data_IF_776125731955
#
_entry.id   IF_776125731955
#
_cell.length_a   1.000
_cell.length_b   1.000
_cell.length_c   1.000
_cell.angle_alpha   90.00
_cell.angle_beta   90.00
_cell.angle_gamma   90.00
#
_symmetry.space_group_name_H-M   'P 1'
#
loop_
_entity.id
_entity.type
_entity.pdbx_description
1 polymer ?
#
# COMPACT_ATOMS: atom_id res chain seq x y z
N UNK A 1 10.56 21.36 -13.14
CA UNK A 1 10.59 21.15 -11.67
C UNK A 1 8.67 20.74 -11.55
N UNK A 2 8.50 19.36 -10.90
CA UNK A 2 7.26 18.52 -10.37
C UNK A 2 7.73 18.91 -9.32
N UNK A 3 6.02 19.64 -8.92
CA UNK A 3 5.91 19.98 -7.47
C UNK A 3 6.41 18.93 -6.28
N UNK A 4 6.95 19.14 -5.20
CA UNK A 4 7.14 18.18 -4.42
C UNK A 4 5.83 17.65 -3.46
N UNK A 5 6.18 16.05 -3.48
CA UNK A 5 5.21 15.17 -2.26
C UNK A 5 5.15 15.47 -1.39
N UNK A 6 3.60 15.79 -1.02
CA UNK A 6 2.70 16.39 0.32
C UNK A 6 2.63 15.32 0.96
N UNK A 7 3.67 15.24 2.20
CA UNK A 7 3.75 13.70 3.55
C UNK A 7 2.71 14.79 4.38
N UNK A 8 1.78 14.29 5.30
CA UNK A 8 1.64 14.08 6.23
C UNK A 8 1.59 12.98 7.06
N UNK A 9 2.11 13.85 8.37
CA UNK A 9 2.73 12.45 9.59
C UNK A 9 1.44 12.27 10.66
N UNK A 10 1.58 11.18 10.85
CA UNK A 10 0.06 10.96 12.07
C UNK A 10 1.19 9.93 13.21
N UNK A 11 1.75 10.59 14.40
CA UNK A 11 2.28 9.66 15.43
C UNK A 11 2.04 9.95 16.65
N UNK A 12 1.92 9.83 17.64
CA UNK A 12 1.50 10.45 18.94
C UNK A 12 2.60 10.93 19.45
N UNK A 13 3.44 10.09 19.31
CA UNK A 13 4.93 10.51 19.72
C UNK A 13 5.64 12.10 18.89
N UNK A 14 5.97 13.06 19.47
CA UNK A 14 6.14 14.46 19.20
C UNK A 14 7.53 14.22 18.43
N UNK A 15 8.41 13.21 19.23
CA UNK A 15 9.71 13.51 18.93
C UNK A 15 10.00 12.73 17.95
N UNK A 16 8.78 11.36 17.71
CA UNK A 16 9.37 10.63 16.45
C UNK A 16 9.02 11.80 14.76
N UNK A 17 7.79 12.41 15.24
CA UNK A 17 7.16 13.19 14.21
C UNK A 17 8.10 14.36 13.80
N UNK A 18 8.80 14.91 14.88
CA UNK A 18 10.03 15.98 14.65
C UNK A 18 11.07 15.34 13.82
N UNK A 19 11.35 13.86 14.01
CA UNK A 19 12.58 13.15 13.27
C UNK A 19 12.15 12.91 11.95
N UNK A 20 11.04 12.65 12.11
CA UNK A 20 10.37 12.65 10.79
C UNK A 20 10.63 13.64 9.16
N UNK A 21 10.21 14.24 10.24
CA UNK A 21 10.46 15.81 9.36
C UNK A 21 11.35 16.16 9.31
N UNK A 22 12.11 16.53 9.81
CA UNK A 22 13.77 16.51 9.77
C UNK A 22 13.87 15.64 8.12
N UNK A 23 13.90 14.73 8.31
CA UNK A 23 14.82 13.96 7.32
C UNK A 23 13.82 14.10 5.82
N UNK A 24 12.24 13.88 5.86
CA UNK A 24 11.56 14.43 4.84
C UNK A 24 11.90 16.06 4.41
N UNK A 25 11.59 16.97 5.19
CA UNK A 25 12.21 18.62 4.16
C UNK A 25 13.33 18.44 4.73
N UNK A 26 14.40 17.89 4.10
CA UNK A 26 15.83 17.75 3.75
C UNK A 26 15.86 17.10 2.19
N UNK A 27 14.65 17.05 1.92
CA UNK A 27 14.95 16.20 0.36
C UNK A 27 14.07 17.22 -0.42
N UNK A 28 14.73 17.91 -1.32
CA UNK A 28 13.66 18.63 -2.22
C UNK A 28 12.80 18.47 -2.91
N UNK A 29 12.49 17.14 -2.88
CA UNK A 29 11.06 16.63 -4.09
C UNK A 29 10.09 16.27 -2.63
N UNK A 30 10.27 16.21 -1.61
CA UNK A 30 9.32 16.22 -0.55
C UNK A 30 8.84 17.05 0.35
N UNK A 31 7.89 16.93 0.99
CA UNK A 31 7.62 18.07 2.28
C UNK A 31 6.79 17.79 2.68
N UNK A 32 6.62 17.81 4.52
CA UNK A 32 5.56 18.15 5.07
C UNK A 32 4.32 18.69 5.29
N UNK A 33 3.57 19.06 4.79
CA UNK A 33 2.63 19.34 4.80
C UNK A 33 1.36 19.78 6.15
N UNK A 34 1.29 18.96 7.23
CA UNK A 34 0.55 18.34 8.08
C UNK A 34 1.56 17.64 9.13
N UNK A 35 1.11 17.70 10.37
CA UNK A 35 1.13 16.85 11.64
C UNK A 35 -0.33 16.46 12.69
N UNK A 36 -0.16 14.98 12.84
CA UNK A 36 -1.25 14.68 13.82
C UNK A 36 -1.09 14.09 14.78
N UNK A 37 -1.45 14.02 16.23
CA UNK A 37 -0.97 12.92 17.12
C UNK A 37 -1.74 12.05 17.91
N UNK A 38 -2.95 11.74 16.66
CA UNK A 38 -3.74 10.72 16.83
C UNK A 38 -4.69 10.39 15.75
N UNK A 39 -5.66 9.43 15.37
CA UNK A 39 -6.13 9.07 14.27
C UNK A 39 -7.64 10.31 13.79
N UNK A 40 -7.87 10.62 14.91
CA UNK A 40 -9.32 11.41 15.00
C UNK A 40 -8.97 12.78 14.25
N UNK A 41 -7.57 13.44 14.84
CA UNK A 41 -6.99 14.38 14.28
C UNK A 41 -6.12 14.27 13.00
N UNK A 42 -5.71 13.32 12.81
CA UNK A 42 -5.47 12.82 11.66
C UNK A 42 -6.33 12.80 10.19
N UNK A 43 -7.72 12.23 10.45
CA UNK A 43 -8.99 12.36 9.75
C UNK A 43 -9.28 13.55 9.61
N UNK A 44 -9.35 14.33 10.33
CA UNK A 44 -9.82 16.12 10.45
C UNK A 44 -8.72 16.88 9.71
N UNK A 45 -7.83 17.11 9.87
CA UNK A 45 -6.41 17.50 8.91
C UNK A 45 -6.66 17.32 7.69
N UNK A 46 -6.97 16.14 7.22
CA UNK A 46 -6.92 15.57 5.91
C UNK A 46 -8.19 15.93 5.37
N UNK A 47 -9.03 15.98 5.60
CA UNK A 47 -9.76 16.59 4.99
C UNK A 47 -9.97 18.18 4.59
N UNK A 48 -9.06 18.88 5.22
CA UNK A 48 -8.78 20.21 4.42
C UNK A 48 -7.19 20.34 3.67
N UNK A 49 -6.77 19.70 4.09
CA UNK A 49 -5.13 19.38 3.30
C UNK A 49 -5.27 18.28 2.85
N UNK A 50 -4.75 18.92 1.72
CA UNK A 50 -4.51 18.03 0.35
C UNK A 50 -3.17 17.58 0.54
N UNK A 51 -2.93 15.84 0.61
CA UNK A 51 -1.56 15.10 0.93
C UNK A 51 -1.47 13.98 0.00
N UNK A 52 -0.47 13.65 -0.68
CA UNK A 52 -0.18 12.86 -1.45
C UNK A 52 0.35 11.53 -1.19
N UNK A 53 0.74 11.37 0.23
CA UNK A 53 1.22 10.29 1.43
C UNK A 53 0.91 10.59 2.79
N UNK A 54 0.46 9.77 3.39
CA UNK A 54 0.49 9.69 4.60
C UNK A 54 1.21 8.89 5.37
N UNK A 55 1.96 9.29 6.32
CA UNK A 55 2.37 7.60 7.29
C UNK A 55 2.24 7.83 8.41
N UNK A 56 1.79 6.72 8.72
CA UNK A 56 0.87 6.45 9.79
C UNK A 56 1.07 5.84 10.92
N UNK A 57 1.29 6.06 12.19
CA UNK A 57 1.35 5.23 13.30
C UNK A 57 -0.14 4.51 13.37
N UNK A 58 0.77 2.89 13.62
CA UNK A 58 -0.95 2.09 14.00
C UNK A 58 -1.19 2.10 15.33
N UNK A 59 0.14 2.41 16.41
CA UNK A 59 -0.58 2.61 18.05
C UNK A 59 -1.07 4.04 18.42
N UNK A 60 -1.51 4.54 18.17
CA UNK A 60 -2.14 5.58 18.80
C UNK A 60 -3.41 5.51 19.92
N UNK A 61 -3.29 6.77 20.93
CA UNK A 61 -4.65 6.52 22.00
C UNK A 61 -5.86 7.02 21.05
N UNK A 62 -6.75 6.44 21.48
CA UNK A 62 -8.35 7.16 21.00
C UNK A 62 -8.69 6.09 19.31
N UNK A 63 -8.61 6.91 18.45
CA UNK A 63 -8.31 6.37 17.12
C UNK A 63 -7.32 5.93 16.79
N UNK A 64 -6.93 4.26 16.71
CA UNK A 64 -5.78 3.93 16.19
C UNK A 64 -5.75 4.16 14.21
N UNK A 65 -4.25 3.48 14.27
CA UNK A 65 -4.08 4.35 13.18
C UNK A 65 -4.90 3.05 12.17
N UNK A 66 -5.21 1.52 12.58
CA UNK A 66 -6.25 0.98 11.37
C UNK A 66 -7.57 1.24 10.84
N UNK A 67 -7.96 2.42 11.89
CA UNK A 67 -9.40 2.67 11.60
C UNK A 67 -9.74 4.06 11.33
N UNK A 68 -8.21 5.10 11.35
CA UNK A 68 -7.81 5.84 10.91
C UNK A 68 -7.66 5.79 9.07
N UNK A 69 -7.22 4.76 8.63
CA UNK A 69 -6.35 4.21 7.35
C UNK A 69 -7.78 3.94 7.00
N UNK A 70 -8.62 3.20 7.78
CA UNK A 70 -9.94 3.21 7.08
C UNK A 70 -11.00 4.36 6.81
N UNK A 71 -11.11 5.03 7.33
CA UNK A 71 -11.69 6.60 7.41
C UNK A 71 -10.93 7.65 6.26
N UNK A 72 -9.01 7.54 5.81
CA UNK A 72 -8.73 8.31 5.42
C UNK A 72 -9.35 7.98 3.98
N UNK A 73 -8.94 6.42 3.83
CA UNK A 73 -9.47 6.01 2.29
C UNK A 73 -10.28 5.74 2.00
N UNK A 74 -11.70 6.39 2.57
CA UNK A 74 -12.95 6.30 2.19
C UNK A 74 -13.27 7.78 1.58
N UNK A 75 -11.94 8.86 1.87
CA UNK A 75 -12.11 10.23 1.42
C UNK A 75 -12.67 10.24 -0.07
N UNK A 76 -12.91 11.76 -0.91
CA UNK A 76 -13.05 11.77 -1.84
C UNK A 76 -12.01 11.57 -3.55
N UNK A 77 -10.87 11.87 -2.07
CA UNK A 77 -9.70 12.07 -3.26
C UNK A 77 -8.36 11.20 -1.81
N UNK A 78 -8.34 9.99 -1.75
CA UNK A 78 -7.66 9.46 -0.61
C UNK A 78 -6.55 9.22 -0.93
N UNK A 79 -5.73 10.24 -0.07
CA UNK A 79 -4.18 9.81 -0.28
C UNK A 79 -3.43 8.39 -0.09
N UNK A 80 -2.33 8.59 -0.17
CA UNK A 80 -1.69 7.16 0.03
C UNK A 80 -1.68 7.01 1.12
N UNK A 81 -1.30 5.51 2.36
CA UNK A 81 -1.15 5.71 3.69
C UNK A 81 -0.10 4.77 3.84
N UNK A 82 1.23 4.36 3.98
CA UNK A 82 2.13 4.00 4.68
C UNK A 82 1.79 3.59 6.14
N UNK A 83 1.72 2.40 6.92
CA UNK A 83 1.42 2.67 7.98
C UNK A 83 3.45 2.34 8.28
N UNK A 84 3.11 2.80 9.49
CA UNK A 84 4.55 2.54 10.54
C UNK A 84 3.52 1.58 11.77
N UNK A 85 4.90 0.84 12.23
CA UNK A 85 4.99 -0.34 13.28
C UNK A 85 6.16 -0.29 13.67
N UNK A 86 6.07 -0.42 15.36
CA UNK A 86 7.63 -0.64 15.66
C UNK A 86 8.23 -2.30 15.83
N UNK A 87 6.69 -3.81 15.02
CA UNK A 87 6.88 -5.04 15.53
C UNK A 87 6.49 -5.56 14.20
N UNK A 88 6.78 -6.54 13.48
CA UNK A 88 6.13 -7.88 13.02
C UNK A 88 4.97 -8.84 13.17
N UNK A 89 3.89 -7.22 13.64
CA UNK A 89 2.70 -8.66 14.19
C UNK A 89 1.94 -8.36 12.69
N UNK A 90 2.44 -9.76 12.58
CA UNK A 90 1.02 -10.27 11.05
C UNK A 90 -0.05 -9.55 11.05
N UNK A 91 -0.66 -9.86 12.35
CA UNK A 91 -2.46 -8.77 12.36
C UNK A 91 -2.63 -7.73 11.86
N UNK A 92 -1.63 -7.12 12.05
CA UNK A 92 -1.43 -5.55 12.26
C UNK A 92 -1.58 -4.88 10.91
N UNK A 93 -0.70 -6.07 10.41
CA UNK A 93 -0.28 -6.04 8.81
C UNK A 93 -1.33 -5.92 7.77
N UNK A 94 -2.16 -7.03 8.55
CA UNK A 94 -3.22 -7.76 7.70
C UNK A 94 -4.48 -6.18 7.90
N UNK A 95 -4.99 -6.20 8.87
CA UNK A 95 -6.00 -5.27 9.70
C UNK A 95 -5.55 -3.45 8.46
N UNK A 96 -4.29 -3.43 8.32
CA UNK A 96 -3.97 -2.04 8.19
C UNK A 96 -4.63 -2.14 6.48
N UNK A 97 -3.88 -3.64 5.33
CA UNK A 97 -4.00 -3.69 4.47
C UNK A 97 -5.98 -3.67 4.22
N UNK A 98 -6.16 -4.51 4.81
CA UNK A 98 -7.83 -4.27 4.76
C UNK A 98 -8.43 -3.48 4.68
N UNK A 99 -7.69 -2.28 5.49
CA UNK A 99 -8.15 -0.68 5.43
C UNK A 99 -7.50 0.06 4.84
N UNK A 100 -7.00 -0.30 4.06
CA UNK A 100 -6.88 0.51 2.46
C UNK A 100 -5.50 0.85 2.67
N UNK A 101 -4.57 0.40 3.66
CA UNK A 101 -2.83 1.41 3.32
C UNK A 101 -2.12 0.28 1.98
N UNK A 102 -1.48 1.50 1.56
CA UNK A 102 -0.46 1.15 0.26
C UNK A 102 0.54 0.58 0.59
N UNK A 103 0.87 0.82 1.60
CA UNK A 103 2.59 0.04 2.03
C UNK A 103 2.80 -0.06 3.41
N UNK A 104 3.97 -0.46 3.93
CA UNK A 104 4.01 -0.83 5.25
C UNK A 104 5.67 -0.45 5.18
N UNK A 105 6.11 -0.03 6.58
CA UNK A 105 7.34 0.55 7.19
C UNK A 105 7.32 -0.06 8.10
N UNK A 106 8.60 -0.32 9.04
CA UNK A 106 9.16 -0.17 10.46
C UNK A 106 9.56 1.04 11.02
N UNK A 107 9.49 1.47 11.84
CA UNK A 107 9.51 2.67 12.34
C UNK A 107 11.15 2.87 13.18
N UNK A 108 11.93 1.70 13.04
CA UNK A 108 13.44 1.79 13.32
C UNK A 108 13.95 1.44 11.40
N UNK A 109 13.17 1.54 10.71
CA UNK A 109 13.60 1.38 9.31
C UNK A 109 14.87 2.77 9.18
N UNK A 110 15.32 2.55 8.47
CA UNK A 110 16.59 3.62 7.98
C UNK A 110 15.65 4.84 7.32
N UNK A 111 16.07 5.81 6.99
CA UNK A 111 15.50 6.88 6.58
C UNK A 111 15.28 6.79 5.45
N UNK A 112 16.54 5.96 4.53
CA UNK A 112 16.55 6.24 2.72
C UNK A 112 15.29 5.59 2.63
N UNK A 113 15.50 3.93 3.44
CA UNK A 113 14.13 3.37 3.21
C UNK A 113 12.73 4.19 3.47
N UNK A 114 12.84 5.00 4.10
CA UNK A 114 11.45 5.78 4.73
C UNK A 114 11.66 6.59 3.49
N UNK A 115 12.26 7.45 2.70
CA UNK A 115 12.46 8.23 1.64
C UNK A 115 11.67 7.74 0.56
N UNK A 116 12.68 6.60 0.37
CA UNK A 116 11.98 5.52 -0.72
C UNK A 116 10.75 5.05 -0.80
N UNK A 117 10.00 4.56 0.66
CA UNK A 117 8.71 4.46 0.71
C UNK A 117 7.85 5.27 -0.27
N UNK A 118 8.19 6.69 0.81
CA UNK A 118 7.05 7.65 0.40
C UNK A 118 7.33 7.71 -1.42
N UNK A 119 8.27 7.60 -2.22
CA UNK A 119 8.30 8.04 -3.73
C UNK A 119 7.73 6.69 -4.24
N UNK A 120 8.06 5.50 -3.77
CA UNK A 120 7.72 4.49 -4.45
C UNK A 120 5.90 4.15 -3.94
N UNK A 121 5.36 4.79 -2.85
CA UNK A 121 4.40 4.81 -2.91
C UNK A 121 3.29 5.74 -3.69
N UNK A 122 3.82 7.00 -3.56
CA UNK A 122 3.48 8.26 -4.55
C UNK A 122 3.19 7.47 -6.15
N UNK A 123 4.33 6.95 -6.52
CA UNK A 123 4.43 6.49 -7.77
C UNK A 123 3.14 5.28 -7.97
N UNK A 124 2.75 4.54 -7.19
CA UNK A 124 1.72 3.89 -7.59
C UNK A 124 2.03 1.99 -6.95
N UNK A 125 3.19 2.03 -7.07
CA UNK A 125 4.17 1.07 -6.53
C UNK A 125 3.34 0.82 -5.23
N UNK A 126 4.18 0.14 -4.62
CA UNK A 126 4.12 -0.64 -3.74
C UNK A 126 5.49 -1.00 -2.52
N UNK A 127 4.84 -0.57 -1.30
CA UNK A 127 6.11 -0.44 -0.22
C UNK A 127 6.90 -1.93 0.33
N UNK A 128 5.90 -2.65 -0.34
CA UNK A 128 6.28 -4.09 1.05
C UNK A 128 7.56 -4.34 -0.03
N UNK A 129 8.88 -4.35 0.31
CA UNK A 129 9.78 -4.87 -0.19
C UNK A 129 9.39 -6.45 -1.12
N UNK A 130 9.57 -6.88 -2.28
CA UNK A 130 9.48 -8.21 -2.77
C UNK A 130 9.55 -9.19 -1.97
N UNK A 131 10.94 -9.43 -1.25
CA UNK A 131 10.49 -10.30 0.24
C UNK A 131 9.99 -10.72 1.43
N UNK A 132 9.45 -9.06 1.15
CA UNK A 132 8.75 -8.73 2.40
C UNK A 132 7.29 -8.86 2.17
N UNK A 133 7.17 -8.73 0.87
CA UNK A 133 5.35 -9.11 0.58
C UNK A 133 5.29 -10.17 0.29
N UNK A 134 6.29 -11.17 -0.19
CA UNK A 134 5.92 -12.47 -0.14
C UNK A 134 6.00 -13.61 1.09
N UNK A 135 6.32 -13.23 2.29
CA UNK A 135 6.13 -13.26 3.56
C UNK A 135 4.83 -13.09 3.97
N UNK A 136 4.46 -11.81 3.59
CA UNK A 136 3.50 -11.45 4.73
C UNK A 136 2.01 -11.73 3.62
N UNK A 137 2.16 -11.85 2.40
CA UNK A 137 1.08 -12.48 1.22
C UNK A 137 0.93 -13.92 2.22
N UNK A 138 1.77 -15.01 2.20
CA UNK A 138 1.55 -16.02 2.24
C UNK A 138 0.66 -16.20 4.08
N UNK A 139 1.45 -15.13 5.07
CA UNK A 139 0.60 -14.71 6.31
C UNK A 139 -1.19 -14.57 6.31
N UNK A 140 -1.53 -13.74 5.49
CA UNK A 140 -2.19 -12.42 4.81
C UNK A 140 -3.16 -13.49 3.96
N UNK A 141 -2.71 -13.75 3.40
CA UNK A 141 -3.59 -14.94 2.15
C UNK A 141 -4.58 -15.57 2.51
N UNK A 142 -4.61 -16.45 3.69
CA UNK A 142 -5.28 -17.47 4.24
C UNK A 142 -6.42 -16.28 4.92
N UNK A 143 -6.00 -15.81 5.57
CA UNK A 143 -7.36 -14.36 6.33
C UNK A 143 -7.99 -13.69 5.28
N UNK A 144 -7.93 -13.18 4.80
CA UNK A 144 -8.21 -12.17 3.31
C UNK A 144 -9.59 -13.32 2.78
N UNK A 145 -9.40 -14.64 2.71
CA UNK A 145 -9.92 -15.70 2.40
C UNK A 145 -11.37 -15.34 3.69
N UNK A 146 -11.18 -15.56 4.82
CA UNK A 146 -12.02 -15.82 5.67
C UNK A 146 -12.80 -14.28 6.28
N UNK A 147 -12.35 -13.06 5.48
CA UNK A 147 -12.95 -12.03 5.79
C UNK A 147 -13.97 -11.71 4.71
N UNK A 148 -14.36 -12.41 3.70
CA UNK A 148 -15.21 -11.95 2.28
C UNK A 148 -16.53 -12.16 3.16
N UNK A 149 -17.03 -11.23 3.22
CA UNK A 149 -18.91 -11.27 3.21
C UNK A 149 -19.44 -12.21 2.18
N UNK A 150 -20.31 -13.44 1.81
CA UNK A 150 -20.53 -13.88 1.22
C UNK A 150 -21.12 -13.08 0.38
N UNK A 151 -21.32 -11.99 0.11
CA UNK A 151 -22.40 -11.09 -1.08
C UNK A 151 -21.54 -10.45 -1.95
N UNK A 152 -20.20 -9.97 -2.09
CA UNK A 152 -19.04 -9.17 -2.51
C UNK A 152 -18.49 -9.96 -4.10
N UNK A 153 -19.25 -10.98 -4.54
CA UNK A 153 -18.89 -12.03 -5.62
C UNK A 153 -18.95 -11.66 -7.04
N UNK A 154 -19.94 -10.26 -7.05
CA UNK A 154 -20.21 -10.21 -8.62
C UNK A 154 -19.35 -8.96 -8.86
N UNK A 155 -18.89 -8.12 -8.22
CA UNK A 155 -17.80 -6.88 -8.87
C UNK A 155 -16.73 -7.34 -8.87
N UNK A 156 -16.32 -8.18 -8.09
CA UNK A 156 -14.75 -8.41 -8.22
C UNK A 156 -14.52 -9.19 -9.62
N UNK A 157 -15.10 -10.09 -9.54
CA UNK A 157 -15.11 -10.88 -10.89
C UNK A 157 -15.52 -10.27 -11.99
N UNK A 158 -16.11 -9.20 -12.33
CA UNK A 158 -16.34 -8.45 -13.65
C UNK A 158 -15.02 -7.68 -13.58
N UNK A 159 -14.73 -7.34 -12.81
CA UNK A 159 -13.42 -6.65 -13.19
C UNK A 159 -12.09 -7.31 -13.50
N UNK A 160 -11.87 -8.26 -13.16
CA UNK A 160 -10.95 -9.74 -13.79
C UNK A 160 -11.64 -9.65 -15.48
N UNK A 161 -12.27 -9.73 -15.22
CA UNK A 161 -13.24 -9.99 -16.85
C UNK A 161 -13.17 -8.66 -18.02
N UNK A 162 -12.39 -7.68 -17.14
CA UNK A 162 -12.25 -6.43 -18.25
C UNK A 162 -10.56 -6.92 -18.68
N UNK A 163 -9.88 -7.51 -17.84
CA UNK A 163 -8.53 -8.01 -18.00
C UNK A 163 -8.11 -8.79 -18.89
N UNK A 164 -7.33 -8.40 -20.45
CA UNK A 164 -6.85 -8.89 -21.50
C UNK A 164 -5.59 -10.04 -20.84
N UNK A 165 -5.26 -10.90 -21.63
CA UNK A 165 -4.70 -12.47 -20.78
C UNK A 165 -3.31 -11.76 -20.22
N UNK A 166 -3.12 -10.66 -21.07
CA UNK A 166 -1.57 -10.62 -20.56
C UNK A 166 -1.42 -9.46 -19.58
N UNK A 167 -2.55 -8.54 -18.89
CA UNK A 167 -2.68 -7.93 -17.55
C UNK A 167 -3.14 -9.00 -16.74
N UNK A 168 -3.82 -10.22 -16.94
CA UNK A 168 -4.08 -11.20 -15.90
C UNK A 168 -2.79 -11.53 -15.78
N UNK A 169 -2.13 -11.77 -16.32
CA UNK A 169 -1.07 -12.55 -15.97
C UNK A 169 0.15 -11.64 -15.38
N UNK A 170 0.42 -10.63 -15.45
CA UNK A 170 0.94 -9.07 -14.82
C UNK A 170 0.31 -9.58 -13.48
N UNK A 171 -0.90 -9.16 -13.17
CA UNK A 171 -1.51 -9.20 -11.78
C UNK A 171 -0.97 -10.65 -11.21
N UNK A 172 -1.18 -11.83 -11.69
CA UNK A 172 -0.80 -13.07 -11.04
C UNK A 172 0.78 -12.89 -10.36
N UNK A 173 1.81 -12.63 -11.67
CA UNK A 173 3.10 -11.92 -10.93
C UNK A 173 3.08 -11.13 -9.61
N UNK A 174 2.15 -10.21 -9.77
CA UNK A 174 2.10 -8.97 -8.78
C UNK A 174 1.62 -9.77 -7.16
N UNK A 175 0.68 -10.53 -7.77
CA UNK A 175 0.19 -10.98 -6.56
C UNK A 175 1.04 -12.65 -5.92
N UNK A 176 1.75 -13.14 -6.73
CA UNK A 176 2.93 -13.82 -6.12
C UNK A 176 4.28 -13.21 -5.63
N UNK A 177 4.07 -11.53 -5.72
CA UNK A 177 5.00 -10.72 -4.79
C UNK A 177 6.12 -10.39 -5.78
N UNK A 178 6.32 -10.71 -6.75
CA UNK A 178 7.48 -9.81 -7.98
C UNK A 178 7.37 -9.04 -8.36
N UNK A 179 8.46 -8.44 -8.31
CA UNK A 179 8.70 -6.48 -8.70
C UNK A 179 8.61 -6.32 -10.27
N UNK A 180 8.53 -5.12 -10.19
CA UNK A 180 8.37 -4.99 -11.74
C UNK A 180 9.63 -5.37 -12.81
N UNK A 181 11.11 -5.33 -12.01
CA UNK A 181 12.21 -5.45 -12.70
C UNK A 181 12.20 -7.59 -13.08
N UNK A 182 11.48 -8.14 -12.12
CA UNK A 182 11.31 -9.11 -12.14
C UNK A 182 10.08 -10.13 -12.51
N UNK A 183 9.34 -9.49 -12.95
CA UNK A 183 8.08 -9.10 -13.97
C UNK A 183 8.62 -9.29 -15.25
N UNK A 184 9.46 -8.16 -15.60
CA UNK A 184 9.81 -7.62 -17.17
C UNK A 184 11.05 -8.55 -17.68
N UNK A 185 11.76 -9.70 -16.54
CA UNK A 185 12.54 -10.47 -16.51
C UNK A 185 11.92 -11.71 -17.42
N UNK A 186 10.70 -12.30 -16.49
CA UNK A 186 9.67 -13.31 -16.28
C UNK A 186 9.36 -13.64 -17.86
N UNK A 187 9.07 -11.95 -18.49
CA UNK A 187 7.92 -11.54 -19.41
C UNK A 187 9.40 -11.30 -20.43
N UNK A 188 10.31 -11.20 -20.37
CA UNK A 188 11.17 -10.53 -21.57
C UNK A 188 10.84 -9.03 -22.13
N UNK A 189 10.37 -8.39 -21.69
CA UNK A 189 9.69 -7.00 -21.60
C UNK A 189 10.89 -5.97 -20.66
N UNK A 190 10.97 -4.65 -21.08
CA UNK A 190 11.47 -4.27 -20.26
C UNK A 190 10.37 -3.06 -19.26
N UNK A 191 11.20 -2.59 -17.98
CA UNK A 191 10.15 -2.12 -17.17
C UNK A 191 9.03 -1.66 -17.05
N UNK A 192 9.58 -0.39 -18.52
CA UNK A 192 8.39 0.51 -19.05
C UNK A 192 7.30 -0.38 -19.25
N UNK A 193 7.23 -1.15 -19.79
CA UNK A 193 6.23 -2.51 -20.42
C UNK A 193 5.72 -2.49 -19.34
N UNK A 194 6.06 -3.25 -17.88
CA UNK A 194 5.21 -3.93 -17.39
C UNK A 194 4.73 -2.98 -16.04
N UNK A 195 5.31 -1.23 -16.10
CA UNK A 195 4.93 -0.07 -15.38
C UNK A 195 3.47 0.26 -16.23
N UNK A 196 3.40 -0.09 -18.06
CA UNK A 196 2.43 0.36 -18.27
C UNK A 196 1.65 -0.74 -17.96
N UNK A 197 1.79 -1.86 -18.25
CA UNK A 197 0.69 -2.76 -18.17
C UNK A 197 0.50 -3.27 -16.30
N UNK A 198 0.97 -2.51 -15.40
CA UNK A 198 0.52 -2.33 -13.68
C UNK A 198 -0.55 -1.29 -13.86
N UNK A 199 -0.15 -0.22 -14.45
CA UNK A 199 -1.10 0.86 -14.30
C UNK A 199 -2.74 0.74 -15.16
N UNK A 200 -2.46 -0.44 -16.18
CA UNK A 200 -3.95 -0.68 -16.92
C UNK A 200 -4.48 -1.85 -16.14
N UNK A 201 -3.76 -2.25 -15.07
CA UNK A 201 -3.94 -3.68 -14.54
C UNK A 201 -5.08 -2.80 -13.39
N UNK A 202 -4.84 -1.68 -12.61
CA UNK A 202 -5.08 -0.86 -11.44
C UNK A 202 -6.55 0.24 -11.97
N UNK A 203 -6.22 0.83 -13.32
CA UNK A 203 -7.50 1.19 -13.80
C UNK A 203 -8.38 0.58 -14.48
N UNK A 204 -8.58 -0.93 -14.51
CA UNK A 204 -9.34 -1.92 -15.18
C UNK A 204 -10.16 -2.64 -13.99
N UNK A 205 -9.52 -2.68 -13.03
CA UNK A 205 -9.81 -3.27 -11.52
C UNK A 205 -10.11 -2.65 -10.49
N UNK A 206 -9.98 -0.58 -10.84
CA UNK A 206 -10.70 -0.12 -10.07
C UNK A 206 -9.93 -0.15 -8.45
N UNK A 207 -8.26 -0.52 -8.76
CA UNK A 207 -7.39 -1.07 -8.01
C UNK A 207 -6.44 0.39 -7.79
N UNK A 208 -7.18 1.97 -6.13
CA UNK A 208 -5.70 2.25 -6.31
C UNK A 208 -4.60 2.72 -6.28
N UNK A 209 -3.99 1.14 -6.10
CA UNK A 209 -2.69 0.77 -6.00
C UNK A 209 -2.09 -1.03 -5.91
N UNK A 210 -0.47 -1.26 -6.08
CA UNK A 210 -0.36 -2.64 -6.47
C UNK A 210 -1.11 -3.45 -5.10
N UNK A 211 -0.87 -2.92 -3.58
CA UNK A 211 -1.49 -3.54 -2.33
C UNK A 211 -2.96 -3.93 -3.28
N UNK A 212 -3.68 -3.19 -3.31
CA UNK A 212 -5.47 -3.29 -3.49
C UNK A 212 -5.41 -4.47 -4.76
N UNK A 213 -4.67 -3.62 -5.72
CA UNK A 213 -4.86 -4.91 -6.47
C UNK A 213 -4.22 -6.56 -6.24
N UNK A 214 -3.44 -6.52 -5.56
CA UNK A 214 -3.07 -7.84 -5.11
C UNK A 214 -3.62 -8.37 -3.98
N UNK A 215 -4.65 -7.60 -3.51
CA UNK A 215 -5.57 -7.90 -2.28
C UNK A 215 -6.60 -8.78 -3.08
N UNK A 216 -7.23 -8.04 -4.11
CA UNK A 216 -8.29 -8.59 -5.16
C UNK A 216 -7.98 -9.64 -5.82
N UNK A 217 -6.74 -10.35 -6.38
CA UNK A 217 -6.21 -11.42 -6.72
C UNK A 217 -6.67 -12.19 -5.55
N UNK A 218 -6.41 -12.31 -4.64
CA UNK A 218 -6.29 -13.35 -3.50
C UNK A 218 -7.80 -13.60 -3.13
N UNK A 219 -8.55 -12.39 -2.99
CA UNK A 219 -9.94 -12.34 -2.65
C UNK A 219 -11.12 -13.09 -4.02
N UNK A 220 -10.78 -13.08 -4.84
CA UNK A 220 -11.15 -13.72 -6.06
C UNK A 220 -10.97 -14.91 -6.43
N UNK A 221 -9.53 -15.54 -5.94
CA UNK A 221 -8.92 -16.93 -6.16
C UNK A 221 -8.61 -16.87 -7.16
N UNK A 222 -8.00 -15.88 -8.15
CA UNK A 222 -7.07 -15.80 -9.24
C UNK A 222 -6.01 -16.50 -8.62
N UNK A 223 -5.14 -16.29 -7.46
CA UNK A 223 -4.42 -16.89 -6.60
C UNK A 223 -4.55 -17.03 -5.35
N UNK A 224 -3.81 -18.14 -5.09
CA UNK A 224 -4.10 -19.38 -4.21
C UNK A 224 -2.47 -18.99 -3.19
N UNK A 225 -3.00 -19.21 -2.14
CA UNK A 225 -1.75 -19.29 -0.72
C UNK A 225 -0.53 -20.17 -1.25
N UNK A 226 -1.21 -21.84 -1.93
CA UNK A 226 -0.67 -22.62 -1.94
C UNK A 226 0.62 -22.27 -3.58
N UNK A 227 0.02 -21.50 -3.77
CA UNK A 227 0.75 -20.42 -5.51
C UNK A 227 2.45 -20.05 -5.10
N UNK A 228 2.44 -19.56 -3.84
CA UNK A 228 3.08 -18.99 -3.25
C UNK A 228 4.30 -20.03 -2.83
N UNK A 229 4.26 -21.03 -2.78
CA UNK A 229 5.40 -22.45 -2.25
C UNK A 229 5.37 -22.86 -3.54
N UNK A 230 5.48 -22.80 -4.74
CA UNK A 230 5.51 -23.31 -6.05
C UNK A 230 6.71 -23.03 -6.73
N UNK A 231 6.88 -21.49 -6.33
CA UNK A 231 8.26 -20.94 -7.14
C UNK A 231 9.41 -21.05 -5.95
N UNK A 232 9.30 -21.12 -4.98
CA UNK A 232 10.47 -21.06 -4.02
C UNK A 232 11.64 -22.30 -3.77
#
# INVERSE_FOLDING_TARGET
MSAPIRVVLVDDQQMVRAGFRMVIDSQPDLTVVGEAGDGASAVALLRSTAADVVLMDIRMPGTDGIEATRQVSALPQPPRVVVLTTFDLDEYVVAAIGAGASGFLLKDAPPEEMLSAVRTVHAGDSVIAASSTRRLLQHVAPMLRGAAPASAGGGDDAALGELTPREREVLVQMALGASNTEIAQHFVVSEATVKTHVGRVLAKTGSRDRVQAVVLAYRTGLVQPADLLRDA
#
